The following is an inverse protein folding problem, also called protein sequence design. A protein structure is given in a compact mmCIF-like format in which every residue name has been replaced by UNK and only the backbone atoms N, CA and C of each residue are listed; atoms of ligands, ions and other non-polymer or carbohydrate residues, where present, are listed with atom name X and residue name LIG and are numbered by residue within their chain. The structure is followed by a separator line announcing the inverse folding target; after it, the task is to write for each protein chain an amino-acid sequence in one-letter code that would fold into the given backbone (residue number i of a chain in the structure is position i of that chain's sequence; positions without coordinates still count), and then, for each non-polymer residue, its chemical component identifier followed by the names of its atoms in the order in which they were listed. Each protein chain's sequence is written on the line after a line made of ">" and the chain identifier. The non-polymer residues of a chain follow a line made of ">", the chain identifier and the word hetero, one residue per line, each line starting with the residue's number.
data_IF_559939044292
#
_entry.id   IF_559939044292
#
_cell.length_a   1.000
_cell.length_b   1.000
_cell.length_c   1.000
_cell.angle_alpha   90.00
_cell.angle_beta   90.00
_cell.angle_gamma   90.00
#
_symmetry.space_group_name_H-M   'P 1'
#
loop_
_entity.id
_entity.type
_entity.pdbx_description
1 polymer ?
#
# COMPACT_ATOMS: atom_id res chain seq x y z
N UNK A 1 -0.64 24.52 30.09
CA UNK A 1 0.41 25.56 29.35
C UNK A 1 -1.04 26.83 30.15
N UNK A 2 -0.21 27.88 30.42
CA UNK A 2 -1.22 29.23 30.51
C UNK A 2 -1.24 30.18 29.51
N UNK A 3 -2.07 30.99 29.82
CA UNK A 3 -3.00 31.88 28.74
C UNK A 3 -1.45 32.89 28.68
N UNK A 4 -0.53 32.73 29.52
CA UNK A 4 0.95 33.95 29.01
C UNK A 4 1.90 33.23 28.06
N UNK A 5 1.94 31.76 28.36
CA UNK A 5 2.60 30.90 27.32
C UNK A 5 2.12 31.22 25.82
N UNK A 6 0.94 30.96 26.05
CA UNK A 6 0.24 31.07 23.93
C UNK A 6 0.68 32.00 23.70
N UNK A 7 0.35 33.50 24.29
CA UNK A 7 0.17 35.14 23.75
C UNK A 7 1.76 34.94 23.75
N UNK A 8 3.15 34.48 24.70
CA UNK A 8 4.08 34.42 23.97
C UNK A 8 4.56 33.55 23.24
N UNK A 9 4.15 32.61 22.50
CA UNK A 9 4.37 31.90 21.23
C UNK A 9 3.71 32.75 20.00
N UNK A 10 2.70 33.34 20.20
CA UNK A 10 2.11 34.10 19.55
C UNK A 10 2.69 35.40 18.94
N UNK A 11 3.92 35.48 19.68
CA UNK A 11 4.15 36.64 19.59
C UNK A 11 6.25 36.69 18.77
N UNK A 12 6.57 35.12 19.46
CA UNK A 12 7.99 35.17 18.52
C UNK A 12 7.94 34.87 17.61
N UNK A 13 9.02 35.27 16.55
CA UNK A 13 9.90 35.58 15.47
C UNK A 13 9.68 33.90 15.26
N UNK A 14 10.48 33.90 13.44
CA UNK A 14 10.19 32.37 12.74
C UNK A 14 11.70 31.50 13.59
N UNK A 15 12.50 32.05 14.00
CA UNK A 15 13.25 31.06 14.58
C UNK A 15 13.07 30.30 16.14
N UNK A 16 12.73 31.65 16.72
CA UNK A 16 12.02 31.53 18.26
C UNK A 16 10.89 30.26 18.45
N UNK A 17 9.80 30.64 17.21
CA UNK A 17 9.04 29.25 16.98
C UNK A 17 9.40 28.55 16.08
N UNK A 18 10.76 28.38 15.69
CA UNK A 18 11.05 27.05 14.93
C UNK A 18 11.39 26.26 16.79
N UNK A 19 12.37 26.79 17.22
CA UNK A 19 13.12 26.22 18.39
C UNK A 19 12.10 25.60 19.53
N UNK A 20 11.03 26.56 19.87
CA UNK A 20 10.11 26.48 20.34
C UNK A 20 9.59 24.64 19.86
N UNK A 21 9.19 24.52 18.46
CA UNK A 21 8.13 23.41 18.08
C UNK A 21 9.80 22.00 18.02
N UNK A 22 10.75 22.41 18.08
CA UNK A 22 11.43 21.46 18.15
C UNK A 22 11.49 20.95 19.86
N UNK A 23 11.71 21.48 20.46
CA UNK A 23 11.38 21.39 22.12
C UNK A 23 10.13 20.36 22.37
N UNK A 24 9.14 21.19 21.44
CA UNK A 24 7.60 20.67 21.76
C UNK A 24 7.70 19.32 21.14
N UNK A 25 8.05 18.42 19.91
CA UNK A 25 8.14 17.35 19.89
C UNK A 25 9.14 16.40 20.25
N UNK A 26 10.15 17.14 20.78
CA UNK A 26 10.93 16.40 21.93
C UNK A 26 9.92 15.91 23.09
N UNK A 27 9.17 16.68 23.93
CA UNK A 27 9.00 16.65 24.84
C UNK A 27 7.61 15.90 25.05
N UNK A 28 6.70 15.93 23.96
CA UNK A 28 5.32 15.54 23.79
C UNK A 28 4.79 14.33 23.54
N UNK A 29 5.63 13.15 22.66
CA UNK A 29 5.26 11.84 22.97
C UNK A 29 5.14 11.15 24.18
N UNK A 30 5.00 11.65 25.72
CA UNK A 30 4.91 11.30 26.68
C UNK A 30 3.64 11.22 26.99
N UNK A 31 2.66 10.47 27.24
CA UNK A 31 1.26 10.63 27.30
C UNK A 31 0.66 11.97 28.59
N UNK A 32 1.78 11.61 29.76
CA UNK A 32 1.12 12.52 31.01
C UNK A 32 1.15 14.09 30.70
N UNK A 33 1.79 14.54 29.34
CA UNK A 33 1.42 16.38 29.27
C UNK A 33 0.23 16.43 28.33
N UNK A 34 -0.36 15.66 28.11
CA UNK A 34 -1.38 16.02 27.26
C UNK A 34 -2.71 16.42 28.63
N UNK A 35 -2.63 16.02 29.70
CA UNK A 35 -3.79 15.94 30.46
C UNK A 35 -3.96 17.41 31.20
N UNK A 36 -2.62 18.33 31.08
CA UNK A 36 -2.90 19.33 31.84
C UNK A 36 -3.00 20.37 30.59
N UNK A 37 -3.19 20.20 29.35
CA UNK A 37 -3.22 20.91 28.40
C UNK A 37 -4.40 21.18 27.50
N UNK A 38 -5.58 20.67 27.93
CA UNK A 38 -6.78 20.28 27.39
C UNK A 38 -7.60 21.27 27.00
N UNK A 39 -7.51 22.70 28.01
CA UNK A 39 -8.41 23.56 27.50
C UNK A 39 -7.65 24.66 26.52
N UNK A 40 -6.71 24.81 26.27
CA UNK A 40 -5.75 25.28 25.30
C UNK A 40 -5.36 24.78 24.25
N UNK A 41 -5.18 23.49 23.90
CA UNK A 41 -5.22 22.68 22.55
C UNK A 41 -6.06 23.08 21.26
N UNK A 42 -6.84 23.80 21.78
CA UNK A 42 -7.38 24.66 20.33
C UNK A 42 -6.94 25.43 19.85
N UNK A 43 -6.84 26.80 20.86
CA UNK A 43 -5.96 27.90 20.67
C UNK A 43 -4.51 27.32 20.09
N UNK A 44 -3.55 26.56 20.34
CA UNK A 44 -2.33 26.20 20.42
C UNK A 44 -2.23 25.58 18.66
N UNK A 45 -3.26 24.80 18.43
CA UNK A 45 -3.47 24.26 17.01
C UNK A 45 -3.77 25.46 16.17
N UNK A 46 -4.90 26.21 16.49
CA UNK A 46 -4.74 27.56 15.50
C UNK A 46 -4.10 28.06 15.55
N UNK A 47 -2.93 28.74 16.33
CA UNK A 47 -1.32 29.48 16.13
C UNK A 47 -0.70 28.53 15.01
N UNK A 48 -0.25 27.23 15.55
CA UNK A 48 0.12 26.52 14.37
C UNK A 48 0.19 26.39 12.49
N UNK A 49 -1.46 26.45 12.81
CA UNK A 49 -1.97 26.36 11.50
C UNK A 49 -1.40 28.05 10.80
N UNK A 50 -1.69 28.91 11.79
CA UNK A 50 -1.79 30.11 11.32
C UNK A 50 -0.43 30.36 10.82
N UNK A 51 0.57 30.18 11.66
CA UNK A 51 2.34 30.30 11.59
C UNK A 51 2.57 29.43 10.44
N UNK A 52 2.16 28.31 10.48
CA UNK A 52 2.32 27.46 8.59
C UNK A 52 2.34 28.85 7.62
N UNK A 53 1.16 29.07 7.59
CA UNK A 53 0.99 30.10 6.50
C UNK A 53 1.65 31.36 6.86
N UNK A 54 2.05 31.47 7.36
CA UNK A 54 2.99 33.09 7.12
C UNK A 54 4.32 32.61 7.26
N UNK A 55 5.37 31.25 7.91
CA UNK A 55 6.38 30.91 7.51
C UNK A 55 6.42 29.71 6.71
N UNK A 56 7.01 29.38 5.68
CA UNK A 56 6.90 28.45 4.96
C UNK A 56 8.19 27.37 5.63
N UNK A 57 8.97 27.93 5.95
CA UNK A 57 9.98 26.78 7.09
C UNK A 57 10.12 26.42 8.23
N UNK A 58 8.33 26.50 8.15
CA UNK A 58 7.99 26.20 9.93
C UNK A 58 7.02 24.83 9.56
N UNK A 59 6.64 24.68 8.38
CA UNK A 59 5.64 23.67 7.55
C UNK A 59 5.81 22.71 8.47
N UNK A 60 6.69 21.69 8.31
CA UNK A 60 7.13 20.06 8.55
C UNK A 60 7.06 20.24 10.09
N UNK A 61 7.72 21.21 10.65
CA UNK A 61 7.91 20.99 12.08
C UNK A 61 6.74 21.51 13.14
N UNK A 62 5.64 21.78 12.16
CA UNK A 62 4.45 22.50 12.99
C UNK A 62 3.74 21.20 12.76
N UNK A 63 3.53 20.59 11.33
CA UNK A 63 3.07 19.27 11.15
C UNK A 63 3.69 18.01 12.08
N UNK A 64 4.55 18.19 12.24
CA UNK A 64 4.92 16.73 13.01
C UNK A 64 4.15 17.60 14.42
N UNK A 65 4.07 18.63 15.17
CA UNK A 65 3.19 19.17 16.32
C UNK A 65 1.97 19.19 16.41
N UNK A 66 1.69 19.16 14.88
CA UNK A 66 -0.07 18.43 15.08
C UNK A 66 -0.59 17.06 15.05
N UNK A 67 0.75 16.05 13.85
CA UNK A 67 0.32 14.85 14.20
C UNK A 67 0.63 13.85 15.69
N UNK A 68 1.55 15.19 16.76
CA UNK A 68 1.28 14.62 17.91
C UNK A 68 0.12 14.72 18.14
N UNK A 69 -0.69 16.20 18.02
CA UNK A 69 -1.88 16.58 18.75
C UNK A 69 -2.85 14.72 18.03
N UNK A 70 -3.06 14.51 17.10
CA UNK A 70 -3.78 13.39 16.41
C UNK A 70 -3.93 12.44 16.97
N UNK A 71 -2.68 11.93 17.92
CA UNK A 71 -2.68 10.52 18.33
C UNK A 71 -3.76 10.95 20.05
N UNK A 72 -3.97 11.88 20.36
CA UNK A 72 -4.75 11.89 21.74
C UNK A 72 -6.45 12.11 21.27
N UNK A 73 -6.73 10.39 21.39
CA UNK A 73 -7.99 10.33 21.39
C UNK A 73 -9.30 11.66 21.72
N UNK A 74 -8.81 12.23 23.19
CA UNK A 74 -9.39 13.27 23.80
C UNK A 74 -9.79 14.73 23.32
N UNK A 75 -11.33 14.85 22.85
CA UNK A 75 -11.34 16.27 22.19
C UNK A 75 -10.86 16.68 20.77
N UNK A 76 -10.98 15.51 19.77
CA UNK A 76 -10.40 15.09 18.61
C UNK A 76 -11.20 15.31 17.80
N UNK A 77 -12.51 15.24 17.96
CA UNK A 77 -13.91 15.72 16.91
C UNK A 77 -13.62 17.69 16.89
N UNK A 78 -13.59 18.66 18.25
CA UNK A 78 -13.69 19.61 18.51
C UNK A 78 -12.02 20.15 17.92
N UNK A 79 -11.17 19.90 18.11
CA UNK A 79 -10.10 20.60 17.54
C UNK A 79 -9.74 19.94 16.25
N UNK A 80 -9.86 18.84 15.01
CA UNK A 80 -10.03 18.75 13.89
C UNK A 80 -11.85 18.86 13.13
N UNK A 81 -12.09 19.95 13.37
CA UNK A 81 -13.29 20.08 12.70
C UNK A 81 -13.24 20.22 11.20
N UNK A 82 -14.33 20.39 9.77
CA UNK A 82 -14.09 20.50 8.81
C UNK A 82 -12.81 21.12 8.48
N UNK A 83 -12.72 22.66 8.60
CA UNK A 83 -12.21 23.42 8.12
C UNK A 83 -10.63 23.14 8.30
N UNK A 84 -10.30 22.40 9.27
CA UNK A 84 -9.11 21.84 9.96
C UNK A 84 -8.29 20.94 8.94
N UNK A 85 -9.33 19.73 8.86
CA UNK A 85 -9.19 18.85 8.03
C UNK A 85 -8.76 18.87 6.64
N UNK A 86 -9.82 19.77 6.11
CA UNK A 86 -9.38 20.30 4.66
C UNK A 86 -8.37 20.83 4.80
N UNK A 87 -7.54 21.72 5.35
CA UNK A 87 -6.11 22.69 5.39
C UNK A 87 -5.20 21.48 5.42
N UNK A 88 -5.65 20.03 6.22
CA UNK A 88 -4.36 19.34 6.17
C UNK A 88 -4.80 18.63 4.81
N UNK A 89 -5.80 18.08 4.06
CA UNK A 89 -6.17 17.85 2.70
C UNK A 89 -5.20 18.61 1.77
N UNK A 90 -5.59 19.84 1.77
CA UNK A 90 -4.40 20.59 0.72
C UNK A 90 -2.96 20.28 1.40
N UNK A 91 -2.86 20.25 2.00
CA UNK A 91 -1.45 20.52 2.71
C UNK A 91 -0.73 19.19 2.53
N UNK A 92 -1.42 17.98 2.04
CA UNK A 92 -1.21 16.66 2.09
C UNK A 92 -1.26 16.48 0.07
N UNK A 93 -1.41 17.97 -0.52
CA UNK A 93 -1.41 17.87 -1.93
C UNK A 93 -3.03 16.86 -2.48
N UNK A 94 -3.91 16.31 -2.09
CA UNK A 94 -4.88 16.03 -2.36
C UNK A 94 -6.27 16.30 -2.77
N UNK A 95 -6.39 17.99 -2.67
CA UNK A 95 -7.46 18.47 -3.00
C UNK A 95 -7.50 18.46 -4.35
N UNK A 96 -8.66 17.91 -4.72
CA UNK A 96 -8.95 17.16 -6.38
C UNK A 96 -9.74 18.53 -6.61
N UNK A 97 -9.34 19.33 -7.29
CA UNK A 97 -10.82 19.67 -7.82
C UNK A 97 -10.23 19.41 -9.56
N UNK A 98 -11.53 18.73 -10.03
CA UNK A 98 -11.70 18.95 -11.21
C UNK A 98 -11.11 19.24 -12.64
N UNK A 99 -11.07 20.64 -12.67
CA UNK A 99 -10.45 21.46 -13.50
C UNK A 99 -9.08 22.08 -13.26
N UNK A 100 -8.28 21.43 -12.39
CA UNK A 100 -7.27 21.86 -12.19
C UNK A 100 -6.04 20.42 -12.75
N UNK A 101 -6.99 19.79 -13.18
CA UNK A 101 -6.36 18.21 -13.64
C UNK A 101 -5.92 19.04 -15.26
N UNK A 102 -6.06 19.72 -15.89
CA UNK A 102 -5.93 19.93 -17.49
C UNK A 102 -4.76 21.58 -17.78
N UNK A 103 -4.62 21.75 -16.99
CA UNK A 103 -3.54 23.40 -16.71
C UNK A 103 -2.46 23.75 -16.52
N UNK A 104 -2.18 23.02 -15.19
CA UNK A 104 -0.71 23.00 -14.49
C UNK A 104 -1.25 22.36 -13.01
N UNK A 105 0.35 21.32 -13.18
CA UNK A 105 0.64 21.08 -11.51
C UNK A 105 0.58 22.07 -10.86
N UNK A 106 -0.30 21.78 -9.88
CA UNK A 106 -0.36 22.47 -8.41
C UNK A 106 0.90 22.13 -8.14
N UNK A 107 1.63 23.60 -7.49
CA UNK A 107 2.60 23.66 -7.14
C UNK A 107 3.23 22.60 -5.67
N UNK A 108 3.77 21.30 -6.22
CA UNK A 108 3.63 20.08 -5.10
C UNK A 108 4.81 20.72 -4.35
N UNK A 109 3.89 21.12 -3.22
CA UNK A 109 3.67 20.85 -1.58
C UNK A 109 5.30 20.09 -1.49
N UNK A 110 6.25 20.80 -0.73
CA UNK A 110 7.75 19.93 0.00
C UNK A 110 7.09 18.77 0.07
N UNK A 111 7.97 17.84 -0.08
CA UNK A 111 7.20 16.48 -0.20
C UNK A 111 7.37 15.76 1.30
N UNK A 112 8.20 16.41 2.27
CA UNK A 112 8.33 16.40 3.20
C UNK A 112 6.85 17.01 3.74
N UNK A 113 6.36 18.26 3.80
CA UNK A 113 4.90 18.63 4.09
C UNK A 113 3.97 17.70 3.64
N UNK A 114 4.03 16.95 2.36
CA UNK A 114 3.05 16.39 2.03
C UNK A 114 2.73 14.96 2.82
N UNK A 115 3.68 14.40 3.18
CA UNK A 115 4.22 13.25 4.06
C UNK A 115 3.66 13.11 5.36
N UNK A 116 3.86 14.98 6.15
CA UNK A 116 3.61 15.01 7.90
C UNK A 116 2.51 15.41 7.96
N UNK A 117 1.36 15.85 6.41
CA UNK A 117 0.55 16.16 6.64
C UNK A 117 -0.40 14.30 6.65
N UNK A 118 -0.09 13.79 6.06
CA UNK A 118 -1.01 12.44 5.68
C UNK A 118 -0.54 11.70 6.56
N UNK A 119 0.59 11.52 7.27
CA UNK A 119 0.65 10.98 9.00
C UNK A 119 -0.31 11.49 9.72
N UNK A 120 -0.58 13.10 9.69
CA UNK A 120 -1.62 13.22 10.51
C UNK A 120 -3.25 12.76 9.95
N UNK A 121 -3.12 13.12 9.30
CA UNK A 121 -4.56 12.20 8.53
C UNK A 121 -4.88 10.43 8.59
N UNK A 122 -3.93 10.22 8.18
CA UNK A 122 -3.76 8.90 8.89
C UNK A 122 -4.51 8.78 10.15
N UNK A 123 -3.41 9.44 10.86
CA UNK A 123 -4.07 8.96 13.06
C UNK A 123 -5.73 9.80 12.80
N UNK A 124 -6.18 10.62 12.09
CA UNK A 124 -7.21 11.43 12.34
C UNK A 124 -8.56 10.36 11.83
N UNK A 125 -7.81 9.67 10.43
CA UNK A 125 -8.88 8.17 10.23
C UNK A 125 -9.30 7.42 11.18
N UNK A 126 -8.12 6.69 12.32
CA UNK A 126 -8.02 6.05 12.76
C UNK A 126 -8.66 6.00 14.45
N UNK A 127 -8.50 7.11 14.44
CA UNK A 127 -8.82 7.78 16.08
C UNK A 127 -9.97 8.75 15.80
N UNK A 128 -10.65 9.01 14.82
CA UNK A 128 -12.19 10.42 15.15
C UNK A 128 -13.21 10.06 13.84
N UNK A 129 -13.93 9.44 14.50
CA UNK A 129 -15.13 9.10 13.52
C UNK A 129 -15.93 10.03 12.44
N UNK A 130 -15.43 11.31 13.51
CA UNK A 130 -16.39 12.58 12.75
C UNK A 130 -15.37 12.95 11.66
N UNK A 131 -13.58 13.14 11.67
CA UNK A 131 -12.49 13.27 10.83
C UNK A 131 -13.16 12.43 9.53
N UNK A 132 -13.07 11.18 9.80
CA UNK A 132 -13.17 9.77 8.80
C UNK A 132 -14.66 10.31 7.99
N UNK A 133 -15.65 10.64 8.97
CA UNK A 133 -16.78 11.12 7.98
C UNK A 133 -16.37 12.73 6.94
N UNK A 134 -15.54 13.04 7.51
CA UNK A 134 -15.39 14.58 6.48
C UNK A 134 -14.37 13.77 5.57
N UNK A 135 -13.72 13.35 5.87
CA UNK A 135 -12.31 13.00 4.53
C UNK A 135 -12.94 11.80 3.89
N UNK A 136 -14.09 11.40 3.62
CA UNK A 136 -15.10 10.56 2.68
C UNK A 136 -15.64 11.63 2.12
N UNK A 137 -15.95 12.85 2.56
CA UNK A 137 -17.05 14.09 1.95
C UNK A 137 -16.26 15.00 1.32
N UNK A 138 -14.75 15.04 1.25
CA UNK A 138 -13.76 16.03 0.87
C UNK A 138 -12.72 15.39 -0.52
N UNK A 139 -13.68 14.51 -0.97
CA UNK A 139 -12.64 14.07 -2.66
C UNK A 139 -11.28 13.61 -2.28
N UNK A 140 -10.63 13.13 -0.93
CA UNK A 140 -9.52 13.05 -0.63
C UNK A 140 -8.92 11.76 -1.26
N UNK A 141 -10.11 10.51 -1.96
CA UNK A 141 -9.93 9.51 -2.37
C UNK A 141 -9.68 9.28 -3.64
N UNK A 142 -10.53 10.64 -4.28
CA UNK A 142 -9.86 11.19 -5.82
C UNK A 142 -8.85 11.52 -5.92
N UNK A 143 -8.49 12.55 -5.19
CA UNK A 143 -6.59 13.09 -4.84
C UNK A 143 -5.40 11.85 -4.82
N UNK A 144 -5.64 10.86 -3.90
CA UNK A 144 -5.18 9.68 -3.97
C UNK A 144 -5.04 8.98 -5.11
N UNK A 145 -6.39 8.50 -5.87
CA UNK A 145 -6.25 8.06 -7.14
C UNK A 145 -5.61 8.46 -8.08
N UNK A 146 -5.70 10.41 -8.39
CA UNK A 146 -4.97 10.91 -9.58
C UNK A 146 -3.25 10.82 -9.05
N UNK A 147 -2.89 11.21 -7.83
CA UNK A 147 -1.65 10.96 -7.38
C UNK A 147 -1.24 9.34 -7.89
N UNK A 148 -1.76 8.18 -7.32
CA UNK A 148 -1.31 7.47 -7.79
C UNK A 148 -1.14 6.73 -9.54
N UNK A 149 -1.75 7.65 -10.04
CA UNK A 149 -1.76 7.19 -11.89
C UNK A 149 -0.09 8.15 -11.77
N UNK A 150 0.16 8.95 -10.88
CA UNK A 150 1.54 9.80 -11.69
C UNK A 150 2.58 8.61 -11.12
N UNK A 151 2.52 7.28 -10.37
CA UNK A 151 3.55 6.81 -9.57
C UNK A 151 4.67 5.98 -10.53
N UNK A 152 4.69 6.18 -11.89
CA UNK A 152 5.61 5.72 -12.92
C UNK A 152 6.85 7.09 -12.69
N UNK A 153 6.16 8.35 -12.14
CA UNK A 153 7.51 9.74 -12.06
C UNK A 153 8.94 9.13 -10.57
N UNK A 154 9.45 8.92 -11.48
CA UNK A 154 10.93 8.87 -10.71
C UNK A 154 11.34 9.72 -9.89
N UNK A 155 10.95 11.24 -10.35
CA UNK A 155 10.68 12.40 -8.80
C UNK A 155 9.84 12.33 -7.91
N UNK A 156 9.17 11.65 -7.67
CA UNK A 156 8.09 11.18 -6.55
C UNK A 156 8.54 10.53 -6.08
N UNK A 157 8.92 10.90 -4.46
CA UNK A 157 9.31 9.94 -3.24
C UNK A 157 8.95 8.60 -3.16
N UNK A 158 9.62 8.02 -2.38
CA UNK A 158 9.02 6.85 -1.97
C UNK A 158 8.48 6.79 -0.83
N UNK A 159 8.28 7.83 0.24
CA UNK A 159 7.65 7.60 1.37
C UNK A 159 5.84 8.35 1.09
N UNK A 160 5.54 9.40 -0.28
CA UNK A 160 4.75 9.93 -0.65
C UNK A 160 3.67 8.63 -0.94
N UNK A 161 4.47 7.85 -2.43
CA UNK A 161 4.01 7.04 -2.41
C UNK A 161 2.85 5.82 -1.26
N UNK A 162 4.20 6.00 -0.36
CA UNK A 162 4.10 4.23 0.85
C UNK A 162 2.45 5.10 1.50
N UNK A 163 2.61 6.75 2.23
CA UNK A 163 1.72 6.72 2.91
C UNK A 163 0.33 7.34 2.19
N UNK A 164 0.46 7.73 0.81
CA UNK A 164 -1.02 7.70 0.17
C UNK A 164 -1.46 6.12 -0.01
N UNK A 165 -0.65 4.95 -0.11
CA UNK A 165 -1.36 3.97 -0.51
C UNK A 165 -1.81 3.12 1.36
N UNK A 166 -0.90 3.96 2.26
CA UNK A 166 -1.11 3.88 3.74
C UNK A 166 -2.62 4.32 4.38
N UNK A 167 -2.98 5.27 3.76
CA UNK A 167 -4.08 6.37 3.86
C UNK A 167 -5.50 5.36 3.25
N UNK A 168 -4.95 5.28 1.62
CA UNK A 168 -5.90 4.41 1.38
C UNK A 168 -6.31 3.19 1.59
N UNK A 169 -5.07 2.39 2.22
CA UNK A 169 -5.99 1.05 2.97
C UNK A 169 -6.25 1.43 4.06
N UNK A 170 -6.13 2.54 5.46
CA UNK A 170 -6.96 2.46 6.16
C UNK A 170 -8.44 3.40 6.09
N UNK A 171 -8.43 4.41 4.77
CA UNK A 171 -9.95 4.31 4.38
C UNK A 171 -10.45 3.22 3.68
N UNK A 172 -9.93 2.29 3.10
CA UNK A 172 -10.95 1.44 2.79
C UNK A 172 -11.14 0.23 3.51
N UNK A 173 -10.50 -0.05 4.49
CA UNK A 173 -10.52 -0.59 5.76
C UNK A 173 -11.76 -0.18 6.69
N UNK A 174 -11.56 1.18 6.83
CA UNK A 174 -12.13 1.50 7.98
C UNK A 174 -13.79 1.84 7.07
N UNK A 175 -13.99 2.60 6.28
CA UNK A 175 -15.20 2.81 5.52
C UNK A 175 -15.50 1.87 4.38
N UNK A 176 -16.45 0.78 4.69
CA UNK A 176 -16.82 -0.31 3.46
C UNK A 176 -17.66 0.20 2.84
N UNK A 177 -18.29 1.59 2.67
CA UNK A 177 -19.25 2.50 1.58
C UNK A 177 -18.05 2.80 0.56
N UNK A 178 -17.04 3.13 0.66
CA UNK A 178 -16.31 4.11 -0.66
C UNK A 178 -15.69 3.18 -1.18
N UNK A 179 -15.39 1.46 -0.96
CA UNK A 179 -15.01 0.41 -1.56
C UNK A 179 -15.74 0.55 -2.99
N UNK A 180 -16.94 0.34 -3.28
CA UNK A 180 -17.70 0.14 -4.75
C UNK A 180 -16.90 1.63 -5.53
N UNK A 181 -17.18 2.96 -5.29
CA UNK A 181 -17.33 4.13 -5.65
C UNK A 181 -15.37 3.95 -6.29
N UNK A 182 -14.25 3.06 -5.36
CA UNK A 182 -13.06 3.68 -5.19
C UNK A 182 -12.46 2.29 -6.25
N UNK A 183 -13.51 1.39 -6.21
CA UNK A 183 -12.91 -0.23 -7.39
C UNK A 183 -13.60 0.57 -8.92
N UNK A 184 -14.85 0.54 -8.92
CA UNK A 184 -15.25 0.54 -10.38
C UNK A 184 -15.24 1.91 -11.03
N UNK A 185 -15.69 3.36 -10.07
CA UNK A 185 -16.03 4.34 -10.58
C UNK A 185 -14.97 5.42 -10.79
N UNK A 186 -14.11 5.40 -9.75
CA UNK A 186 -12.60 5.67 -9.79
C UNK A 186 -11.24 4.81 -10.10
N UNK A 187 -12.13 3.70 -10.75
CA UNK A 187 -11.26 2.67 -11.80
C UNK A 187 -9.75 2.14 -10.46
N UNK A 188 -9.87 2.45 -9.52
CA UNK A 188 -8.64 2.19 -8.54
C UNK A 188 -8.68 0.61 -8.28
N UNK A 189 -9.17 -0.68 -8.74
CA UNK A 189 -8.82 -1.75 -9.55
C UNK A 189 -7.25 -1.99 -10.08
N UNK A 190 -7.74 -1.10 -11.41
CA UNK A 190 -6.96 -1.02 -12.61
C UNK A 190 -5.64 -0.40 -12.00
N UNK A 191 -5.81 0.90 -11.26
CA UNK A 191 -4.52 1.24 -10.93
C UNK A 191 -3.69 1.02 -9.93
N UNK A 192 -4.47 0.00 -9.48
CA UNK A 192 -3.47 -0.53 -8.04
C UNK A 192 -2.90 -1.60 -8.57
N UNK A 193 -3.96 -2.51 -9.78
CA UNK A 193 -2.96 -3.51 -10.55
C UNK A 193 -1.51 -3.08 -11.29
N UNK A 194 -1.77 -2.17 -11.61
CA UNK A 194 -0.67 -1.65 -12.26
C UNK A 194 0.34 -1.04 -11.91
N UNK A 195 0.22 -0.56 -10.23
CA UNK A 195 1.14 0.09 -9.38
C UNK A 195 2.19 -1.41 -9.11
N UNK A 196 1.74 -2.42 -8.87
CA UNK A 196 1.69 -4.10 -8.65
C UNK A 196 3.20 -4.40 -9.71
N UNK A 197 2.38 -3.86 -11.05
CA UNK A 197 2.64 -4.29 -12.78
C UNK A 197 4.18 -3.60 -12.39
N UNK A 198 4.49 -2.12 -11.47
CA UNK A 198 5.55 -1.01 -12.00
C UNK A 198 6.31 -1.81 -10.88
N UNK A 199 6.39 -1.87 -9.64
CA UNK A 199 7.43 -3.19 -9.03
C UNK A 199 7.52 -3.96 -9.30
N UNK A 200 6.94 -5.13 -9.98
CA UNK A 200 7.36 -6.13 -10.41
C UNK A 200 7.67 -6.09 -11.85
N UNK A 201 8.39 -5.21 -12.46
CA UNK A 201 8.99 -4.38 -13.51
C UNK A 201 10.33 -3.84 -13.59
N UNK A 202 10.19 -3.09 -12.52
CA UNK A 202 11.84 -2.25 -12.25
C UNK A 202 12.63 -3.24 -11.45
N UNK A 203 11.31 -4.24 -10.89
CA UNK A 203 12.73 -5.22 -10.19
C UNK A 203 13.41 -5.79 -11.52
N UNK A 204 13.04 -6.42 -12.32
CA UNK A 204 13.05 -7.03 -13.87
C UNK A 204 14.07 -6.36 -14.43
N UNK A 205 14.29 -4.92 -14.20
CA UNK A 205 15.06 -3.68 -15.27
C UNK A 205 16.29 -3.25 -14.37
N UNK A 206 16.22 -3.87 -13.35
CA UNK A 206 17.37 -3.78 -12.53
C UNK A 206 18.53 -5.01 -12.43
N UNK A 207 17.75 -6.05 -12.75
CA UNK A 207 18.25 -7.27 -13.56
C UNK A 207 19.04 -6.63 -15.12
N UNK A 208 19.90 -6.87 -14.92
CA UNK A 208 20.66 -6.54 -16.52
C UNK A 208 20.12 -7.09 -17.84
N UNK A 209 20.40 -6.64 -18.98
CA UNK A 209 19.53 -7.89 -19.98
C UNK A 209 20.42 -9.03 -20.21
N UNK A 210 21.10 -9.72 -19.10
CA UNK A 210 21.75 -11.05 -19.13
C UNK A 210 21.42 -11.91 -17.82
N UNK A 211 20.76 -11.21 -17.10
CA UNK A 211 19.95 -12.08 -15.67
C UNK A 211 18.37 -12.67 -16.45
N UNK A 212 18.60 -13.64 -17.33
CA UNK A 212 17.50 -14.65 -17.27
C UNK A 212 16.01 -13.74 -18.24
N UNK A 213 16.16 -13.62 -19.07
CA UNK A 213 14.97 -13.59 -20.01
C UNK A 213 13.90 -14.70 -19.65
N UNK A 214 13.07 -14.86 -18.84
CA UNK A 214 12.11 -15.37 -19.08
C UNK A 214 11.09 -14.30 -19.87
N UNK A 215 11.35 -13.90 -20.68
CA UNK A 215 10.89 -13.45 -21.95
C UNK A 215 10.09 -14.36 -22.98
N UNK A 216 8.99 -14.96 -22.93
CA UNK A 216 7.90 -15.19 -24.01
C UNK A 216 8.18 -14.12 -25.39
N UNK A 217 9.11 -13.89 -25.68
CA UNK A 217 9.22 -13.33 -27.00
C UNK A 217 8.95 -14.35 -28.19
N UNK A 218 7.92 -14.20 -29.23
CA UNK A 218 7.85 -14.26 -30.53
C UNK A 218 8.83 -14.08 -31.55
N UNK A 219 9.53 -15.17 -31.81
CA UNK A 219 10.30 -15.12 -32.98
C UNK A 219 11.66 -14.76 -33.34
N UNK A 220 12.42 -15.76 -34.08
CA UNK A 220 13.53 -16.11 -35.11
C UNK A 220 14.80 -15.66 -34.33
N UNK A 221 15.66 -17.18 -34.28
CA UNK A 221 16.87 -17.47 -34.52
C UNK A 221 18.07 -16.56 -34.43
N UNK A 222 19.20 -17.23 -33.99
CA UNK A 222 20.15 -17.15 -34.41
C UNK A 222 21.54 -17.88 -33.27
N UNK A 223 22.02 -18.65 -33.13
CA UNK A 223 23.54 -19.46 -32.92
C UNK A 223 24.22 -18.87 -31.93
N UNK A 224 25.04 -19.69 -30.85
CA UNK A 224 26.10 -20.27 -30.37
C UNK A 224 26.76 -19.13 -30.03
N UNK A 225 27.41 -19.21 -28.91
CA UNK A 225 28.26 -20.10 -28.13
C UNK A 225 29.14 -19.62 -26.50
N UNK A 226 28.90 -20.21 -25.80
CA UNK A 226 30.09 -20.35 -24.37
C UNK A 226 30.08 -19.30 -23.18
N UNK A 227 30.73 -19.98 -22.40
CA UNK A 227 31.10 -19.26 -21.30
C UNK A 227 31.36 -17.86 -20.84
N UNK A 228 31.21 -17.87 -19.17
CA UNK A 228 31.53 -17.76 -18.40
C UNK A 228 30.51 -17.54 -16.95
N UNK A 229 31.35 -17.55 -16.12
CA UNK A 229 30.61 -18.15 -14.76
C UNK A 229 30.26 -16.35 -13.99
N UNK A 230 29.18 -16.02 -14.96
CA UNK A 230 28.87 -14.60 -13.94
C UNK A 230 27.97 -15.05 -13.06
N UNK A 231 28.41 -14.19 -11.89
CA UNK A 231 27.69 -14.61 -10.34
C UNK A 231 26.35 -13.87 -10.74
N UNK A 232 25.45 -14.34 -10.86
CA UNK A 232 23.95 -13.83 -11.22
C UNK A 232 23.39 -12.97 -9.79
N UNK A 233 23.63 -12.00 -9.36
CA UNK A 233 22.75 -11.30 -8.78
C UNK A 233 21.04 -11.57 -9.07
N UNK A 234 20.50 -12.50 -8.46
CA UNK A 234 19.12 -12.69 -8.82
C UNK A 234 18.35 -11.17 -8.48
N UNK A 235 17.22 -11.26 -9.56
CA UNK A 235 16.19 -10.22 -9.55
C UNK A 235 15.52 -10.28 -8.02
N UNK A 236 15.49 -9.47 -7.02
CA UNK A 236 14.97 -9.82 -5.56
C UNK A 236 14.53 -8.18 -5.12
N UNK A 237 13.00 -7.98 -4.67
CA UNK A 237 12.91 -7.22 -4.18
C UNK A 237 13.12 -6.54 -2.92
N UNK A 238 13.19 -5.54 -3.15
CA UNK A 238 13.76 -4.15 -2.12
C UNK A 238 13.04 -4.21 -0.79
N UNK A 239 12.72 -3.74 0.47
CA UNK A 239 12.48 -4.22 1.97
C UNK A 239 11.35 -3.00 1.23
N UNK A 240 11.73 -2.11 0.57
CA UNK A 240 10.79 -1.05 0.47
C UNK A 240 9.56 -1.20 -0.55
N UNK A 241 10.47 -2.25 -2.27
CA UNK A 241 9.10 -2.20 -3.11
C UNK A 241 8.17 -3.59 -2.21
N UNK A 242 8.45 -4.21 -1.10
CA UNK A 242 8.05 -5.13 -0.34
C UNK A 242 6.95 -4.38 0.22
N UNK A 243 7.20 -3.46 0.99
CA UNK A 243 6.50 -2.75 2.07
C UNK A 243 5.04 -2.32 1.04
N UNK A 244 5.43 -1.29 -0.08
CA UNK A 244 4.54 -1.14 -0.92
C UNK A 244 3.95 -1.88 -1.20
N UNK A 245 4.11 -3.30 -2.00
CA UNK A 245 3.54 -4.32 -2.89
C UNK A 245 2.48 -4.80 -1.89
N UNK A 246 2.72 -4.49 -0.33
CA UNK A 246 1.94 -5.33 0.86
C UNK A 246 0.67 -3.96 1.32
N UNK A 247 1.15 -2.84 1.21
CA UNK A 247 -0.02 -2.06 1.11
C UNK A 247 -1.27 -1.67 0.29
N UNK A 248 -0.26 -2.50 -1.17
CA UNK A 248 -1.51 -2.14 -2.62
C UNK A 248 -2.33 -3.60 -2.46
N UNK A 249 -1.98 -5.06 -1.93
CA UNK A 249 -2.41 -6.09 -2.09
C UNK A 249 -3.06 -5.84 -0.49
N UNK A 250 -2.92 -5.34 0.46
CA UNK A 250 -4.55 -4.83 1.15
C UNK A 250 -5.02 -4.28 0.90
N UNK A 251 -5.09 -3.26 0.08
CA UNK A 251 -5.81 -2.46 -0.65
C UNK A 251 -6.85 -3.08 -1.49
N UNK A 252 -6.17 -4.06 -1.89
CA UNK A 252 -6.95 -4.69 -2.97
C UNK A 252 -7.57 -5.83 -2.46
N UNK A 253 -7.15 -6.37 -1.49
CA UNK A 253 -7.93 -7.20 -0.52
C UNK A 253 -9.05 -6.62 0.26
N UNK A 254 -9.27 -5.59 0.82
CA UNK A 254 -10.41 -4.45 0.75
C UNK A 254 -11.43 -4.25 -0.02
N UNK A 255 -11.12 -4.05 -1.29
CA UNK A 255 -12.06 -4.23 -2.92
C UNK A 255 -12.46 -5.40 -3.28
N UNK A 256 -12.49 -6.11 -2.43
CA UNK A 256 -12.55 -7.61 -3.01
C UNK A 256 -13.03 -8.62 -2.20
N UNK A 257 -13.44 -8.34 -0.99
CA UNK A 257 -14.10 -9.01 0.10
C UNK A 257 -15.17 -9.25 -0.10
N UNK A 258 -16.34 -8.72 -1.10
CA UNK A 258 -17.62 -8.76 -0.82
C UNK A 258 -18.36 -8.98 -2.20
N UNK A 259 -17.50 -9.36 -3.39
CA UNK A 259 -17.70 -9.28 -4.45
C UNK A 259 -18.50 -11.00 -4.88
N UNK A 260 -19.13 -10.60 -5.65
CA UNK A 260 -20.17 -11.68 -6.36
C UNK A 260 -18.87 -12.57 -6.57
N UNK A 261 -18.83 -13.69 -6.24
CA UNK A 261 -17.79 -14.77 -6.76
C UNK A 261 -18.27 -15.54 -8.29
N UNK A 262 -19.33 -15.23 -8.41
CA UNK A 262 -19.69 -15.66 -9.88
C UNK A 262 -21.17 -15.04 -10.70
N UNK A 263 -21.33 -15.10 -11.80
CA UNK A 263 -21.30 -14.24 -12.92
C UNK A 263 -21.33 -12.99 -12.89
N UNK A 264 -19.79 -12.57 -12.60
CA UNK A 264 -19.23 -11.71 -13.21
C UNK A 264 -19.46 -11.32 -14.91
N UNK A 265 -19.34 -9.89 -15.07
CA UNK A 265 -19.38 -9.26 -16.48
C UNK A 265 -17.81 -9.89 -17.01
N UNK A 266 -17.95 -9.93 -18.37
CA UNK A 266 -16.65 -10.46 -18.97
C UNK A 266 -15.70 -9.11 -18.97
N UNK A 267 -15.54 -8.42 -18.27
CA UNK A 267 -14.58 -7.32 -17.90
C UNK A 267 -14.11 -7.19 -16.81
N UNK A 268 -14.78 -7.80 -15.84
CA UNK A 268 -14.65 -7.49 -14.62
C UNK A 268 -13.85 -9.05 -14.43
N UNK A 269 -13.93 -10.36 -14.70
CA UNK A 269 -13.76 -11.52 -15.55
C UNK A 269 -12.03 -10.96 -15.61
N UNK A 270 -12.00 -10.34 -16.51
CA UNK A 270 -10.59 -9.82 -17.52
C UNK A 270 -9.93 -9.47 -16.40
N UNK A 271 -10.27 -8.64 -15.54
CA UNK A 271 -9.58 -8.07 -14.62
C UNK A 271 -9.53 -8.91 -13.03
N UNK A 272 -9.58 -9.78 -12.97
CA UNK A 272 -9.50 -10.96 -12.27
C UNK A 272 -8.45 -12.05 -12.53
N UNK A 273 -8.85 -12.20 -13.79
CA UNK A 273 -7.74 -13.11 -14.26
C UNK A 273 -6.24 -12.37 -14.24
N UNK A 274 -6.65 -11.17 -14.94
CA UNK A 274 -5.29 -10.28 -14.83
C UNK A 274 -4.65 -10.16 -13.82
N UNK A 275 -5.30 -9.66 -12.13
CA UNK A 275 -5.06 -9.70 -11.16
C UNK A 275 -3.77 -11.11 -10.47
N UNK A 276 -5.10 -12.48 -10.90
CA UNK A 276 -4.60 -13.23 -10.45
C UNK A 276 -2.86 -14.01 -11.07
N UNK A 277 -2.94 -13.47 -12.67
CA UNK A 277 -1.53 -13.20 -12.98
C UNK A 277 -0.03 -12.36 -12.25
N UNK A 278 -1.08 -11.65 -11.73
CA UNK A 278 0.09 -10.58 -11.06
C UNK A 278 0.46 -11.50 -9.99
N UNK A 279 -0.42 -12.02 -9.29
CA UNK A 279 -0.27 -12.64 -8.04
C UNK A 279 0.42 -13.57 -8.11
N UNK A 280 0.53 -14.57 -9.37
CA UNK A 280 1.39 -15.89 -9.32
C UNK A 280 2.67 -15.26 -9.52
N UNK A 281 3.54 -13.90 -9.87
CA UNK A 281 4.58 -13.44 -10.30
C UNK A 281 4.79 -12.57 -9.01
N UNK A 282 4.04 -12.49 -8.05
CA UNK A 282 4.77 -11.91 -7.00
C UNK A 282 5.04 -13.33 -6.04
N UNK A 283 4.16 -14.48 -6.17
CA UNK A 283 4.19 -15.39 -5.12
C UNK A 283 6.14 -16.10 -5.57
N UNK A 284 6.28 -15.85 -7.30
CA UNK A 284 7.72 -16.41 -7.97
C UNK A 284 8.87 -15.09 -7.63
N UNK A 285 8.44 -14.09 -6.74
CA UNK A 285 9.56 -12.88 -6.54
C UNK A 285 10.49 -13.69 -5.56
N UNK A 286 11.49 -13.14 -5.92
CA UNK A 286 12.66 -13.25 -4.61
C UNK A 286 12.88 -12.24 -3.66
N UNK A 287 13.18 -11.88 -2.27
CA UNK A 287 13.40 -10.71 -1.34
C UNK A 287 14.58 -11.07 -0.46
N UNK A 288 15.05 -9.99 -0.22
CA UNK A 288 16.04 -9.81 0.57
C UNK A 288 16.16 -10.73 1.64
N UNK A 289 15.17 -10.49 2.51
CA UNK A 289 15.20 -11.51 3.56
C UNK A 289 14.02 -12.09 3.43
N UNK A 290 13.91 -13.83 4.18
CA UNK A 290 12.82 -14.50 4.58
C UNK A 290 11.51 -14.29 5.13
N UNK A 291 11.98 -12.92 6.22
CA UNK A 291 10.56 -12.19 6.85
C UNK A 291 10.11 -11.58 5.65
N UNK A 292 10.86 -10.89 5.19
CA UNK A 292 9.66 -10.23 3.63
C UNK A 292 9.08 -11.36 3.04
N UNK A 293 9.78 -11.74 2.85
CA UNK A 293 8.80 -12.88 1.93
C UNK A 293 7.71 -13.53 2.83
N UNK A 294 7.78 -13.72 3.72
CA UNK A 294 6.72 -14.62 4.61
C UNK A 294 5.14 -13.00 4.61
N UNK A 295 5.83 -12.02 4.70
CA UNK A 295 4.71 -10.98 4.57
C UNK A 295 4.56 -10.63 3.40
N UNK A 296 5.15 -11.02 2.21
CA UNK A 296 4.20 -10.73 1.08
C UNK A 296 3.85 -12.21 0.51
N UNK A 297 4.15 -12.95 0.71
CA UNK A 297 3.32 -14.33 1.02
C UNK A 297 1.95 -14.19 1.59
N UNK A 298 2.02 -13.64 2.58
CA UNK A 298 0.90 -13.80 3.42
C UNK A 298 -0.27 -12.90 3.14
N UNK A 299 0.02 -11.69 2.25
CA UNK A 299 -1.06 -10.82 1.96
C UNK A 299 -1.30 -10.94 0.12
N UNK A 300 -0.72 -12.23 -0.57
CA UNK A 300 -0.63 -12.45 -1.41
C UNK A 300 -1.85 -13.63 -1.21
N UNK A 301 -1.87 -14.49 -0.66
CA UNK A 301 -2.52 -15.37 -0.29
C UNK A 301 -4.19 -14.66 0.55
N UNK A 302 -3.88 -13.95 1.23
CA UNK A 302 -4.67 -12.99 1.77
C UNK A 302 -6.18 -12.80 0.30
N UNK A 303 -5.52 -12.20 -0.40
CA UNK A 303 -6.20 -11.51 -1.74
C UNK A 303 -6.59 -13.19 -2.33
N UNK A 304 -6.08 -13.87 -2.41
CA UNK A 304 -5.98 -15.23 -3.44
C UNK A 304 -7.38 -15.90 -2.93
N UNK A 305 -7.81 -15.67 -1.40
CA UNK A 305 -9.21 -15.78 -0.89
C UNK A 305 -10.09 -15.51 -1.05
N UNK A 306 -10.02 -14.02 -2.15
CA UNK A 306 -11.22 -13.27 -2.26
C UNK A 306 -11.21 -13.61 -4.23
N UNK A 307 -10.42 -14.15 -4.61
CA UNK A 307 -10.74 -14.46 -6.44
C UNK A 307 -12.12 -15.26 -6.68
N UNK A 308 -12.30 -15.07 -7.77
CA UNK A 308 -13.50 -15.93 -8.30
C UNK A 308 -12.68 -16.97 -8.80
N UNK A 309 -13.28 -18.05 -9.51
CA UNK A 309 -12.85 -19.51 -9.63
C UNK A 309 -12.74 -20.07 -11.29
N UNK A 310 -13.12 -18.69 -11.85
CA UNK A 310 -12.15 -18.65 -13.32
C UNK A 310 -10.72 -18.09 -13.08
N UNK A 311 -10.45 -16.88 -12.10
CA UNK A 311 -8.87 -16.76 -11.99
C UNK A 311 -8.02 -17.61 -11.38
N UNK A 312 -7.96 -18.79 -10.98
CA UNK A 312 -7.27 -19.57 -10.53
C UNK A 312 -6.19 -20.47 -11.15
N UNK A 313 -6.94 -20.50 -12.63
CA UNK A 313 -6.40 -20.90 -14.23
C UNK A 313 -5.02 -20.38 -14.33
N UNK A 314 -4.84 -19.04 -14.17
CA UNK A 314 -3.65 -17.66 -14.11
C UNK A 314 -1.96 -18.20 -13.14
N UNK A 315 -2.62 -19.01 -12.11
CA UNK A 315 -1.59 -19.35 -11.03
C UNK A 315 -0.77 -21.09 -11.58
N UNK A 316 -0.93 -21.29 -12.83
CA UNK A 316 -0.13 -21.95 -13.33
C UNK A 316 -0.11 -21.48 -14.60
N UNK A 317 1.47 -22.25 -15.50
CA UNK A 317 1.75 -21.13 -16.56
C UNK A 317 1.79 -23.00 -17.26
N UNK A 318 1.40 -22.82 -18.69
CA UNK A 318 1.92 -23.80 -20.33
C UNK A 318 3.45 -24.45 -19.84
N UNK A 319 3.54 -25.35 -20.03
CA UNK A 319 5.37 -25.55 -19.88
C UNK A 319 5.79 -25.55 -21.51
N UNK A 320 6.25 -24.60 -22.45
CA UNK A 320 6.57 -24.62 -23.45
C UNK A 320 7.92 -25.49 -23.71
N UNK A 321 8.78 -25.56 -22.71
CA UNK A 321 10.36 -26.06 -23.17
C UNK A 321 9.73 -27.54 -22.18
N UNK A 322 10.31 -28.76 -22.35
CA UNK A 322 10.67 -29.75 -21.49
C UNK A 322 11.85 -29.58 -21.20
N UNK A 323 12.64 -28.76 -20.50
CA UNK A 323 13.82 -28.94 -19.64
C UNK A 323 13.86 -29.93 -18.60
N UNK A 324 14.63 -30.71 -18.51
CA UNK A 324 14.88 -31.77 -17.29
C UNK A 324 14.45 -31.61 -16.16
N UNK A 325 13.69 -32.83 -15.50
CA UNK A 325 13.31 -32.82 -14.30
C UNK A 325 13.38 -31.68 -13.09
N UNK A 326 11.94 -30.64 -13.67
CA UNK A 326 11.82 -29.70 -12.33
C UNK A 326 10.42 -30.79 -11.53
N UNK A 327 10.46 -30.80 -10.21
CA UNK A 327 9.87 -30.95 -9.27
C UNK A 327 8.28 -30.24 -9.64
N UNK A 328 8.10 -29.30 -10.14
CA UNK A 328 7.09 -28.39 -10.03
C UNK A 328 6.24 -28.74 -11.69
N UNK A 329 6.53 -29.89 -12.36
CA UNK A 329 5.63 -29.85 -13.48
C UNK A 329 4.97 -30.99 -13.70
N UNK A 330 3.78 -30.71 -13.61
CA UNK A 330 2.66 -31.64 -13.35
C UNK A 330 1.37 -31.09 -14.55
N UNK A 331 1.16 -32.37 -15.41
CA UNK A 331 0.19 -32.73 -16.83
C UNK A 331 0.74 -31.54 -17.92
N UNK A 332 1.81 -30.82 -17.88
CA UNK A 332 2.26 -30.39 -19.04
C UNK A 332 1.85 -28.47 -18.31
N UNK A 333 1.78 -28.07 -17.44
CA UNK A 333 1.23 -27.33 -16.36
C UNK A 333 2.74 -26.73 -15.78
N UNK A 334 3.20 -25.41 -14.94
CA UNK A 334 4.24 -25.46 -14.56
C UNK A 334 3.17 -24.96 -13.01
N UNK A 335 3.91 -25.98 -11.98
CA UNK A 335 2.63 -25.70 -10.36
C UNK A 335 4.19 -25.20 -9.18
N UNK A 336 5.14 -24.26 -9.96
CA UNK A 336 5.85 -23.78 -9.39
C UNK A 336 5.32 -22.53 -8.01
N UNK A 337 4.41 -22.19 -8.27
CA UNK A 337 3.45 -20.76 -7.43
C UNK A 337 2.52 -21.92 -6.50
N UNK A 338 1.65 -22.92 -6.83
CA UNK A 338 1.21 -23.76 -6.28
C UNK A 338 1.86 -24.36 -5.14
N UNK A 339 3.65 -24.42 -5.81
CA UNK A 339 4.28 -25.04 -4.60
C UNK A 339 4.44 -24.02 -3.69
N UNK A 340 5.12 -22.85 -4.33
CA UNK A 340 5.07 -22.05 -2.84
C UNK A 340 4.18 -21.78 -2.00
N UNK A 341 3.01 -22.17 -2.25
CA UNK A 341 1.84 -22.27 -0.95
C UNK A 341 1.52 -23.44 -0.13
N UNK A 342 2.32 -24.70 -0.95
CA UNK A 342 2.51 -25.86 -0.41
C UNK A 342 3.68 -25.62 0.88
N UNK A 343 4.43 -24.76 0.27
CA UNK A 343 5.82 -24.46 1.35
C UNK A 343 5.37 -23.86 2.41
N UNK A 344 4.79 -22.62 1.99
CA UNK A 344 4.10 -21.90 2.85
C UNK A 344 3.33 -22.33 4.25
N UNK A 345 2.11 -23.06 3.32
CA UNK A 345 1.40 -24.15 4.52
C UNK A 345 2.08 -24.66 5.62
N UNK A 346 3.21 -25.82 5.28
CA UNK A 346 4.09 -26.44 5.82
C UNK A 346 4.97 -25.67 6.84
N UNK A 347 5.40 -24.33 6.11
CA UNK A 347 6.29 -23.74 6.76
C UNK A 347 5.32 -22.97 8.32
N UNK A 348 4.08 -22.52 7.71
CA UNK A 348 2.90 -22.07 8.89
C UNK A 348 2.33 -22.97 9.87
N UNK A 349 2.29 -24.17 9.81
CA UNK A 349 2.62 -25.56 10.34
C UNK A 349 3.07 -25.99 11.57
N UNK A 350 4.60 -25.08 11.16
CA UNK A 350 5.93 -25.70 11.90
C UNK A 350 5.88 -24.57 12.50
N UNK A 351 5.15 -23.67 12.94
CA UNK A 351 5.67 -22.15 13.73
C UNK A 351 4.47 -22.76 15.53
N UNK A 352 4.86 -22.52 16.25
CA UNK A 352 4.86 -22.53 17.36
C UNK A 352 3.70 -21.81 18.05
N UNK A 353 4.16 -20.29 17.68
CA UNK A 353 3.43 -19.25 18.36
C UNK A 353 2.48 -18.01 17.60
N UNK A 354 1.49 -18.96 16.66
CA UNK A 354 0.04 -18.20 16.24
C UNK A 354 -0.61 -19.60 16.71
N UNK A 355 -1.83 -18.54 16.98
CA UNK A 355 -3.37 -19.51 17.00
C UNK A 355 -3.64 -19.68 15.55
N UNK A 356 -2.91 -21.62 15.05
CA UNK A 356 -3.27 -22.41 14.13
C UNK A 356 -4.42 -22.04 13.59
N UNK A 357 -5.64 -21.90 13.78
CA UNK A 357 -6.40 -21.66 13.19
C UNK A 357 -6.53 -20.38 12.44
N UNK A 358 -6.03 -18.74 13.19
CA UNK A 358 -5.93 -17.88 12.08
C UNK A 358 -4.76 -18.07 10.89
N UNK A 359 -3.88 -18.37 11.23
CA UNK A 359 -2.74 -18.31 10.31
C UNK A 359 -2.48 -19.13 9.62
N UNK A 360 -3.32 -20.43 9.48
CA UNK A 360 -3.75 -21.43 8.34
C UNK A 360 -4.61 -21.22 7.72
N UNK A 361 -5.77 -20.74 8.11
CA UNK A 361 -7.29 -20.18 7.17
C UNK A 361 -6.78 -20.03 5.85
N UNK A 362 -6.13 -19.10 6.07
CA UNK A 362 -6.34 -18.29 4.69
C UNK A 362 -5.67 -18.95 3.73
N UNK A 363 -4.41 -19.57 3.97
CA UNK A 363 -4.18 -20.68 2.87
C UNK A 363 -4.76 -21.42 2.60
N UNK A 364 -5.15 -22.60 3.39
CA UNK A 364 -5.90 -23.65 3.50
C UNK A 364 -7.03 -23.58 2.43
N UNK A 365 -7.61 -22.09 2.62
CA UNK A 365 -9.07 -22.01 1.86
C UNK A 365 -8.64 -21.22 0.51
N UNK A 366 -7.21 -20.68 0.25
CA UNK A 366 -7.13 -20.67 -1.11
C UNK A 366 -6.35 -21.98 -2.06
N UNK A 367 -5.71 -22.55 -1.56
CA UNK A 367 -5.59 -24.19 -1.96
C UNK A 367 -6.80 -25.03 -1.96
N UNK A 368 -7.65 -25.05 -1.17
CA UNK A 368 -8.84 -25.70 -1.84
C UNK A 368 -9.85 -24.94 -2.79
N UNK A 369 -9.70 -23.69 -2.80
CA UNK A 369 -10.79 -23.16 -3.70
C UNK A 369 -9.68 -23.22 -4.64
N UNK A 370 -8.32 -22.92 -4.79
CA UNK A 370 -7.46 -23.38 -5.92
C UNK A 370 -7.68 -24.96 -6.68
N UNK A 371 -8.03 -26.01 -5.70
CA UNK A 371 -8.24 -27.22 -6.02
C UNK A 371 -9.40 -27.72 -6.34
N UNK A 372 -11.05 -26.95 -5.87
CA UNK A 372 -11.85 -27.10 -6.62
C UNK A 372 -12.00 -25.98 -8.03
N UNK A 373 -11.45 -25.24 -8.21
CA UNK A 373 -11.43 -24.48 -9.65
C UNK A 373 -10.99 -25.18 -10.60
N UNK A 374 -9.98 -25.69 -10.08
CA UNK A 374 -9.16 -26.71 -11.26
C UNK A 374 -8.57 -28.48 -10.93
N UNK A 375 -8.84 -29.56 -11.97
CA UNK A 375 -8.44 -30.68 -11.62
C UNK A 375 -7.26 -30.96 -11.95
N UNK A 376 -6.48 -30.49 -12.38
CA UNK A 376 -4.84 -30.16 -12.41
C UNK A 376 -4.44 -30.22 -11.67
N UNK A 377 -4.99 -28.71 -10.82
CA UNK A 377 -3.37 -28.32 -9.37
C UNK A 377 -4.39 -29.41 -8.37
N UNK A 378 -6.05 -29.97 -8.62
CA UNK A 378 -6.46 -30.97 -7.06
C UNK A 378 -5.40 -32.04 -7.31
N UNK A 379 -5.25 -32.68 -8.62
CA UNK A 379 -4.27 -34.08 -9.03
C UNK A 379 -2.89 -33.74 -8.46
N UNK A 380 -2.16 -32.68 -8.30
CA UNK A 380 -1.01 -31.94 -8.22
C UNK A 380 -0.58 -32.23 -6.45
N UNK A 381 -2.24 -31.06 -5.88
CA UNK A 381 -2.12 -31.83 -4.40
C UNK A 381 -2.30 -32.73 -3.58
N UNK A 382 -2.51 -33.75 -4.31
CA UNK A 382 -2.91 -34.73 -3.70
C UNK A 382 -1.71 -36.16 -3.84
N UNK A 383 -0.59 -35.33 -4.84
CA UNK A 383 0.84 -36.79 -5.04
C UNK A 383 1.49 -35.76 -3.91
N UNK A 384 1.71 -34.46 -4.04
CA UNK A 384 2.18 -33.93 -2.56
C UNK A 384 1.74 -34.13 -1.31
#
# INVERSE_FOLDING_TARGET
>A
MDEITLKKIEAYSENQFIEYLLDFNKKMPSQFLFQKWNSHKKRLLSIFLQRMSQYPGTQVTCLESVRILTRDKKDLDELFNKEVVCMLINWAGLAAREEEIAEKPQQVSDPKVSVEALKSLCNLIYNSATAKKILCQQGCVEGLLLRLRMYSDPDMPYEVKFFDMRMLFLMTALCAEIRPRVRTELHGLIYLMEALDLILKDNLAKSGPMAGRRTFNKGSRRGRSHQEAETCLAACLTDEEVDMACEILKILFNLTVRNERFGLEEEEEAHYLRLASILHDILLSDTKTPEKRDYLISHTVDLLTNMPVCSYEELMTPVVKMEEDRSYIYDGMDMEAISVLIDFLEMRMNKPKIPIQEAISPVLTALNECARANSTIRKFLRKR
#
